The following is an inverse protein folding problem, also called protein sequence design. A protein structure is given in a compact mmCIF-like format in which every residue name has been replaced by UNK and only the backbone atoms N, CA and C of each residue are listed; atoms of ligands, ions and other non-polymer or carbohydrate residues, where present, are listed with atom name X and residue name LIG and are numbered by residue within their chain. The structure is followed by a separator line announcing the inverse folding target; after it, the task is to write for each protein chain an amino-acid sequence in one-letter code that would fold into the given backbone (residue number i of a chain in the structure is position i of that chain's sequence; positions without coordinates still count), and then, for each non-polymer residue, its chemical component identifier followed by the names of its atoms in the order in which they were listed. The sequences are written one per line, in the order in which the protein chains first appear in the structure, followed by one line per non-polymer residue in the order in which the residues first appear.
data_IF_255664417420
#
_entry.id   IF_255664417420
#
_cell.length_a   1.000
_cell.length_b   1.000
_cell.length_c   1.000
_cell.angle_alpha   90.00
_cell.angle_beta   90.00
_cell.angle_gamma   90.00
#
_symmetry.space_group_name_H-M   'P 1'
#
loop_
_entity.id
_entity.type
_entity.pdbx_description
1 polymer ?
#
# COMPACT_ATOMS: atom_id res chain seq x y z
N UNK A 1 -4.64 6.68 4.94
CA UNK A 1 -4.24 7.52 6.25
C UNK A 1 -2.83 6.96 6.46
N UNK A 2 -2.48 8.06 7.16
CA UNK A 2 -1.46 8.48 7.57
C UNK A 2 -0.96 8.13 8.81
N UNK A 3 -0.46 6.79 9.22
CA UNK A 3 0.06 6.90 10.82
C UNK A 3 1.45 6.38 10.88
N UNK A 4 1.56 7.24 12.40
CA UNK A 4 2.88 7.02 13.20
C UNK A 4 3.08 5.96 14.15
N UNK A 5 4.17 5.08 14.39
CA UNK A 5 4.50 4.71 15.32
C UNK A 5 5.04 3.57 14.96
N UNK A 6 5.38 2.20 16.03
CA UNK A 6 5.79 1.20 15.64
C UNK A 6 5.26 -0.17 14.43
N UNK A 7 6.09 -0.40 13.21
CA UNK A 7 5.59 -0.96 12.21
C UNK A 7 4.41 -2.09 12.59
N UNK A 8 4.23 -2.81 13.44
CA UNK A 8 3.57 -3.63 14.12
C UNK A 8 2.45 -3.42 14.44
N UNK A 9 2.03 -2.24 14.83
CA UNK A 9 0.72 -1.51 15.15
C UNK A 9 0.21 -0.52 14.15
N UNK A 10 0.83 0.40 13.57
CA UNK A 10 0.57 0.90 12.46
C UNK A 10 -0.70 0.28 11.62
N UNK A 11 -0.38 -1.39 11.27
CA UNK A 11 -1.13 -1.71 10.09
C UNK A 11 -2.76 -1.75 10.73
N UNK A 12 -2.83 -1.99 12.25
CA UNK A 12 -3.95 -2.12 12.99
C UNK A 12 -4.75 -0.55 13.10
N UNK A 13 -3.75 -0.13 13.33
CA UNK A 13 -4.21 1.50 13.80
C UNK A 13 -4.56 2.60 11.92
N UNK A 14 -4.34 1.75 11.11
CA UNK A 14 -4.95 2.60 9.84
C UNK A 14 -5.50 1.43 9.49
N UNK A 15 -5.77 0.39 9.49
CA UNK A 15 -6.86 -0.86 9.41
C UNK A 15 -8.22 -0.21 9.93
N UNK A 16 -7.92 0.28 11.25
CA UNK A 16 -9.28 0.76 11.67
C UNK A 16 -10.16 1.58 11.05
N UNK A 17 -9.06 2.78 11.18
CA UNK A 17 -9.78 4.02 10.10
C UNK A 17 -10.17 3.63 8.71
N UNK A 18 -9.30 3.17 7.96
CA UNK A 18 -9.62 3.09 6.47
C UNK A 18 -10.59 1.97 6.60
N UNK A 19 -10.53 0.58 7.53
CA UNK A 19 -11.88 -0.12 7.47
C UNK A 19 -12.98 1.00 8.24
N UNK A 20 -13.26 1.62 8.96
CA UNK A 20 -14.28 1.84 9.11
C UNK A 20 -14.92 3.24 8.20
N UNK A 21 -13.94 3.57 7.30
CA UNK A 21 -14.65 4.58 5.87
C UNK A 21 -15.43 3.34 5.44
N UNK A 22 -14.96 2.53 4.79
CA UNK A 22 -15.37 1.20 4.20
C UNK A 22 -16.57 0.70 4.40
N UNK A 23 -16.97 0.22 5.92
CA UNK A 23 -17.52 -0.01 6.71
C UNK A 23 -19.18 0.79 6.66
N UNK A 24 -18.93 2.17 6.73
CA UNK A 24 -19.64 3.16 6.59
C UNK A 24 -19.70 4.10 7.96
N UNK A 25 -18.66 4.69 7.56
CA UNK A 25 -18.09 5.90 8.79
C UNK A 25 -17.75 6.75 7.56
N UNK A 26 -18.81 7.01 6.72
CA UNK A 26 -18.71 7.82 5.76
C UNK A 26 -20.33 8.95 5.86
N UNK A 27 -20.04 9.99 4.62
CA UNK A 27 -21.41 10.88 4.97
C UNK A 27 -22.62 10.44 4.23
N UNK A 28 -22.51 9.19 4.02
CA UNK A 28 -23.86 8.46 3.06
C UNK A 28 -24.55 7.08 4.00
N UNK A 29 -22.85 6.70 4.78
CA UNK A 29 -23.57 5.60 5.55
C UNK A 29 -23.27 3.99 4.48
N UNK A 30 -22.71 4.51 3.44
CA UNK A 30 -22.32 3.25 1.94
C UNK A 30 -21.33 2.53 2.68
N UNK A 31 -21.70 1.20 2.71
CA UNK A 31 -20.59 0.18 2.70
C UNK A 31 -19.82 0.03 1.54
N UNK A 32 -18.43 0.14 1.10
CA UNK A 32 -17.88 -0.27 0.14
C UNK A 32 -17.23 -1.30 0.01
N UNK A 33 -17.57 -2.21 -0.81
CA UNK A 33 -16.01 -4.15 -0.96
C UNK A 33 -14.99 -3.58 -0.80
N UNK A 34 -14.43 -4.07 0.05
CA UNK A 34 -12.79 -4.25 0.41
C UNK A 34 -12.17 -4.51 -0.73
N UNK A 35 -10.87 -4.58 -1.38
CA UNK A 35 -10.26 -5.18 -2.41
C UNK A 35 -8.63 -4.94 -1.54
N UNK A 36 -8.09 -6.22 -2.37
CA UNK A 36 -6.34 -6.46 -2.19
C UNK A 36 -6.07 -5.22 -3.84
N UNK A 37 -4.82 -5.13 -3.59
CA UNK A 37 -3.69 -4.97 -2.13
C UNK A 37 -3.75 -4.28 -1.11
N UNK A 38 -3.93 -4.26 0.56
CA UNK A 38 -3.36 -3.31 1.13
C UNK A 38 -2.07 -2.83 1.10
N UNK A 39 -1.76 -1.28 0.62
CA UNK A 39 -0.30 -1.39 0.69
C UNK A 39 -0.06 -0.49 1.71
N UNK A 40 1.35 -0.49 2.13
CA UNK A 40 2.14 0.52 3.02
C UNK A 40 3.49 0.57 2.35
N UNK A 41 3.66 2.27 2.32
CA UNK A 41 5.19 3.10 2.26
C UNK A 41 5.37 3.63 3.76
N UNK A 42 6.50 3.84 3.61
CA UNK A 42 7.20 4.80 4.81
C UNK A 42 7.77 6.20 4.12
N UNK A 43 7.33 7.16 4.61
CA UNK A 43 6.96 8.41 4.55
C UNK A 43 8.83 8.59 4.60
N UNK A 44 9.48 9.80 4.48
CA UNK A 44 10.79 10.51 4.92
C UNK A 44 10.71 10.85 6.75
N UNK A 45 9.92 11.23 6.79
CA UNK A 45 9.71 11.84 8.40
C UNK A 45 9.52 10.28 9.32
N UNK A 46 9.15 8.97 8.79
CA UNK A 46 9.27 7.93 9.85
C UNK A 46 7.80 7.21 9.85
N UNK A 47 6.93 8.18 9.11
CA UNK A 47 5.70 7.96 9.64
C UNK A 47 5.58 7.16 8.20
N UNK A 48 4.06 6.14 8.36
CA UNK A 48 3.19 5.66 7.23
C UNK A 48 2.27 5.78 6.57
N UNK A 49 2.49 5.95 5.16
CA UNK A 49 0.76 5.89 4.89
C UNK A 49 0.61 4.57 4.49
N UNK A 50 -0.90 4.25 4.48
CA UNK A 50 -1.24 2.91 4.70
C UNK A 50 -2.44 2.87 3.87
N UNK A 51 -2.67 2.52 2.69
CA UNK A 51 -4.18 3.00 1.39
C UNK A 51 -4.86 1.46 1.38
N UNK A 52 -6.11 1.46 0.70
CA UNK A 52 -7.11 0.87 0.22
C UNK A 52 -7.23 1.30 -0.94
N UNK A 53 -7.45 0.35 -1.92
CA UNK A 53 -8.16 0.53 -3.34
C UNK A 53 -9.50 0.69 -3.27
N UNK A 54 -10.11 1.20 -3.87
CA UNK A 54 -11.63 1.79 -4.25
C UNK A 54 -11.63 0.52 -5.57
N UNK A 55 -13.22 0.32 -5.07
CA UNK A 55 -13.25 -1.04 -6.60
C UNK A 55 -13.74 -0.02 -7.56
N UNK A 56 -13.13 -0.49 -8.84
CA UNK A 56 -13.25 -0.01 -9.84
C UNK A 56 -14.33 0.77 -10.52
N UNK A 57 -15.46 0.82 -9.87
CA UNK A 57 -16.85 0.96 -10.13
C UNK A 57 -16.84 2.17 -9.64
N UNK A 58 -16.19 2.97 -9.12
CA UNK A 58 -15.83 4.07 -8.32
C UNK A 58 -14.87 5.39 -8.47
N UNK A 59 -15.27 6.38 -8.56
CA UNK A 59 -14.57 7.66 -8.79
C UNK A 59 -14.27 8.58 -7.91
N UNK A 60 -13.21 9.00 -8.25
CA UNK A 60 -13.47 10.53 -6.60
C UNK A 60 -14.56 11.19 -6.60
N UNK A 61 -15.29 11.18 -7.44
CA UNK A 61 -16.56 12.10 -7.67
C UNK A 61 -17.71 11.27 -7.02
N UNK A 62 -17.60 9.80 -7.27
CA UNK A 62 -18.79 8.92 -6.80
C UNK A 62 -18.41 8.67 -5.36
N UNK A 63 -16.96 8.49 -5.07
CA UNK A 63 -17.11 7.65 -3.07
C UNK A 63 -17.66 8.90 -2.15
N UNK A 64 -18.39 8.56 -1.44
CA UNK A 64 -18.71 9.46 -0.34
C UNK A 64 -17.44 9.65 0.01
N UNK A 65 -17.92 11.24 0.86
CA UNK A 65 -16.75 11.77 2.00
C UNK A 65 -16.10 11.31 2.90
N UNK A 66 -15.38 10.70 3.51
CA UNK A 66 -14.69 10.21 5.03
C UNK A 66 -15.38 11.18 6.07
N UNK A 67 -16.13 10.79 7.18
CA UNK A 67 -16.16 11.38 8.25
C UNK A 67 -15.01 11.81 8.87
N UNK A 68 -13.97 10.88 9.47
CA UNK A 68 -12.90 10.47 9.61
C UNK A 68 -11.87 11.69 8.79
N UNK A 69 -11.47 13.13 9.47
CA UNK A 69 -10.28 14.06 8.63
C UNK A 69 -9.28 12.94 7.84
N UNK A 70 -8.71 11.85 9.04
CA UNK A 70 -7.63 11.18 8.88
C UNK A 70 -7.70 10.13 8.13
N UNK A 71 -8.86 9.95 7.30
CA UNK A 71 -9.10 9.19 5.66
C UNK A 71 -9.07 10.38 4.64
N UNK A 72 -8.21 10.24 3.99
CA UNK A 72 -8.26 11.17 2.73
C UNK A 72 -8.00 10.38 1.21
N UNK A 73 -9.03 10.41 -0.27
CA UNK A 73 -8.58 10.13 -1.06
C UNK A 73 -7.83 11.00 -2.25
N UNK A 74 -7.50 9.74 -2.99
CA UNK A 74 -6.11 9.92 -3.55
C UNK A 74 -6.32 9.64 -4.70
N UNK A 75 -6.36 10.27 -5.78
CA UNK A 75 -6.11 9.34 -6.92
C UNK A 75 -4.77 9.10 -7.60
N UNK A 76 -4.35 7.34 -7.74
CA UNK A 76 -2.71 7.42 -7.93
C UNK A 76 -2.73 7.78 -10.00
N UNK A 77 -1.82 8.37 -9.99
CA UNK A 77 -1.66 8.72 -11.70
C UNK A 77 -1.04 7.36 -11.93
N UNK A 78 -1.05 7.10 -13.35
CA UNK A 78 -0.42 5.96 -14.29
C UNK A 78 1.32 5.88 -13.65
N UNK A 79 1.76 4.41 -13.45
CA UNK A 79 3.36 4.79 -12.79
C UNK A 79 3.49 3.35 -13.37
N UNK A 80 4.87 3.12 -14.01
CA UNK A 80 5.33 1.63 -13.93
C UNK A 80 5.98 1.71 -12.97
N UNK A 81 5.77 0.03 -12.59
CA UNK A 81 6.75 -0.39 -11.36
C UNK A 81 7.69 -1.98 -11.44
N UNK A 82 8.72 -1.63 -10.94
CA UNK A 82 9.39 -2.79 -10.34
C UNK A 82 8.20 -3.23 -9.52
N UNK A 83 8.77 -4.83 -9.30
CA UNK A 83 7.75 -5.53 -8.76
C UNK A 83 8.61 -6.86 -8.19
N UNK A 84 8.69 -7.45 -7.02
CA UNK A 84 8.86 -8.42 -6.37
C UNK A 84 7.97 -9.13 -5.59
N UNK A 85 7.40 -10.76 -5.59
CA UNK A 85 6.36 -11.42 -5.05
C UNK A 85 7.18 -12.41 -4.21
N UNK A 86 6.89 -12.54 -3.29
CA UNK A 86 7.58 -13.50 -2.27
C UNK A 86 5.86 -14.39 -1.01
N UNK A 87 5.94 -15.09 -0.33
CA UNK A 87 5.45 -15.76 0.31
C UNK A 87 6.05 -15.55 1.98
N UNK A 88 4.88 -15.29 2.53
CA UNK A 88 5.58 -15.18 4.03
C UNK A 88 4.63 -14.44 5.05
N UNK A 89 4.95 -14.00 6.35
CA UNK A 89 4.60 -13.45 7.61
C UNK A 89 4.97 -11.72 6.83
N UNK A 90 4.21 -11.14 7.68
CA UNK A 90 4.02 -9.72 7.60
C UNK A 90 5.32 -9.17 8.54
N UNK A 91 6.72 -9.02 8.49
CA UNK A 91 7.84 -8.60 9.61
C UNK A 91 8.77 -7.66 8.63
N UNK A 92 8.81 -6.27 8.96
CA UNK A 92 9.36 -5.34 8.72
C UNK A 92 11.01 -5.65 7.63
N UNK A 93 11.76 -6.83 8.45
CA UNK A 93 12.73 -7.38 8.17
C UNK A 93 12.68 -8.06 6.49
N UNK A 94 11.71 -8.82 6.64
CA UNK A 94 11.41 -9.44 5.05
C UNK A 94 10.91 -8.60 4.07
N UNK A 95 10.12 -7.57 4.20
CA UNK A 95 9.97 -6.22 3.02
C UNK A 95 11.26 -5.56 3.18
N UNK A 96 12.03 -5.23 3.77
CA UNK A 96 13.59 -4.39 3.62
C UNK A 96 14.25 -5.69 3.10
N UNK A 97 14.50 -6.80 3.07
CA UNK A 97 14.86 -7.84 2.31
C UNK A 97 14.77 -7.75 0.64
N UNK A 98 13.53 -8.33 0.61
CA UNK A 98 13.30 -7.88 -0.86
C UNK A 98 12.89 -6.57 -1.41
N UNK A 99 12.86 -5.92 -0.87
CA UNK A 99 12.94 -4.51 -1.39
C UNK A 99 14.23 -4.27 -1.68
N UNK A 100 15.40 -4.76 -0.79
CA UNK A 100 16.69 -4.47 -1.18
C UNK A 100 17.55 -5.28 -2.75
N UNK A 101 16.34 -6.47 -2.49
CA UNK A 101 17.23 -7.40 -3.47
C UNK A 101 16.34 -6.79 -4.69
N UNK A 102 15.44 -5.99 -5.14
CA UNK A 102 14.76 -5.68 -5.97
C UNK A 102 15.23 -3.88 -6.43
N UNK A 103 15.95 -3.60 -5.44
CA UNK A 103 16.60 -2.32 -6.10
C UNK A 103 17.95 -2.64 -6.51
N UNK A 104 18.54 -3.79 -6.14
CA UNK A 104 19.64 -4.28 -6.07
C UNK A 104 19.25 -4.60 -8.38
N UNK A 105 18.25 -5.09 -8.39
CA UNK A 105 18.02 -5.52 -9.89
C UNK A 105 17.82 -4.37 -10.40
N UNK A 106 16.84 -3.34 -9.80
CA UNK A 106 16.55 -2.40 -10.82
C UNK A 106 18.13 -1.09 -11.36
N UNK A 107 19.16 -1.49 -10.66
CA UNK A 107 19.86 -0.76 -10.65
C UNK A 107 20.78 -1.45 -11.47
N UNK A 108 20.96 -2.90 -11.67
CA UNK A 108 21.51 -3.38 -12.31
C UNK A 108 20.90 -3.51 -14.21
N UNK A 109 19.58 -2.83 -14.36
CA UNK A 109 19.06 -2.20 -15.30
C UNK A 109 19.22 -0.86 -16.08
N UNK A 110 20.21 -0.72 -17.04
CA UNK A 110 20.31 0.50 -16.84
C UNK A 110 19.40 1.21 -17.91
N UNK A 111 18.56 0.91 -18.61
CA UNK A 111 16.86 2.00 -18.87
C UNK A 111 16.39 1.93 -18.07
N UNK A 112 16.41 1.80 -16.81
CA UNK A 112 14.99 1.81 -15.71
C UNK A 112 16.07 2.61 -14.38
N UNK A 113 14.97 3.69 -14.14
CA UNK A 113 15.61 4.12 -12.75
C UNK A 113 14.44 3.90 -11.58
N UNK A 114 15.13 4.04 -10.26
CA UNK A 114 14.07 4.31 -8.84
C UNK A 114 13.51 5.84 -9.24
N UNK A 115 12.20 5.92 -9.22
CA UNK A 115 11.34 7.26 -9.06
C UNK A 115 10.58 7.47 -7.81
N UNK A 116 10.53 6.97 -6.86
CA UNK A 116 9.74 7.01 -5.67
C UNK A 116 10.08 5.71 -4.80
N UNK A 117 9.66 5.91 -3.78
CA UNK A 117 9.66 5.52 -2.19
C UNK A 117 9.16 3.74 -2.48
N UNK A 118 9.11 2.56 -2.02
CA UNK A 118 8.89 1.29 -2.23
C UNK A 118 7.65 1.56 -1.74
N UNK A 119 6.51 0.17 -1.76
CA UNK A 119 5.07 0.40 -1.71
C UNK A 119 5.44 -1.38 -1.28
N UNK A 120 4.61 -1.85 -0.16
CA UNK A 120 5.02 -3.03 0.53
C UNK A 120 3.33 -3.24 0.10
N UNK A 121 3.17 -4.43 -0.14
CA UNK A 121 1.19 -4.61 -0.38
C UNK A 121 1.28 -5.85 -0.16
N UNK A 122 -0.16 -6.20 0.51
CA UNK A 122 -0.43 -7.49 1.76
C UNK A 122 -2.07 -7.24 0.81
N UNK A 123 -2.01 -8.96 0.00
CA UNK A 123 -3.29 -9.66 -0.60
C UNK A 123 -3.91 -10.57 0.32
N UNK A 124 -3.58 -11.13 1.76
CA UNK A 124 -4.24 -12.13 1.95
C UNK A 124 -4.98 -11.41 3.34
N UNK A 125 -5.73 -11.58 4.38
CA UNK A 125 -6.47 -11.25 5.32
C UNK A 125 -5.57 -11.90 6.32
N UNK A 126 -5.50 -11.28 7.69
CA UNK A 126 -4.37 -11.71 9.12
C UNK A 126 -5.00 -13.32 9.12
N UNK A 127 -5.82 -14.10 9.11
CA UNK A 127 -7.07 -15.25 9.00
C UNK A 127 -5.77 -16.61 8.30
N UNK A 128 -5.62 -15.76 7.18
CA UNK A 128 -4.30 -16.95 6.44
C UNK A 128 -3.39 -17.19 7.05
N UNK A 129 -2.90 -18.19 7.27
CA UNK A 129 -1.85 -18.99 7.85
C UNK A 129 -0.27 -18.34 7.28
N UNK A 130 0.55 -17.81 8.13
CA UNK A 130 1.53 -16.80 7.43
C UNK A 130 2.25 -16.99 6.48
N UNK A 131 2.75 -18.53 5.96
CA UNK A 131 3.26 -18.87 5.12
C UNK A 131 2.66 -19.14 4.01
N UNK A 132 1.20 -18.59 3.64
CA UNK A 132 0.50 -18.64 2.48
C UNK A 132 -0.06 -17.76 2.33
N UNK A 133 0.30 -16.50 2.84
CA UNK A 133 0.03 -15.46 2.45
C UNK A 133 1.32 -14.75 1.58
N UNK A 134 0.51 -14.34 0.04
CA UNK A 134 1.29 -13.07 -0.39
C UNK A 134 2.22 -11.61 0.03
N UNK A 135 2.61 -11.24 -0.59
CA UNK A 135 3.23 -9.87 -0.47
C UNK A 135 3.84 -9.79 -1.80
N UNK A 136 3.75 -8.28 -1.94
CA UNK A 136 4.39 -7.57 -2.84
C UNK A 136 5.32 -6.46 -2.27
N UNK A 137 6.54 -6.67 -2.63
CA UNK A 137 7.53 -5.16 -2.86
C UNK A 137 7.24 -4.54 -4.36
N UNK A 138 6.66 -3.35 -4.73
CA UNK A 138 6.48 -2.86 -5.73
C UNK A 138 7.21 -1.13 -5.46
N UNK A 139 8.44 -0.94 -6.05
CA UNK A 139 9.22 0.05 -6.20
C UNK A 139 8.96 0.76 -7.48
N UNK A 140 8.60 1.86 -7.65
CA UNK A 140 8.56 2.92 -8.56
C UNK A 140 9.29 2.89 -9.97
N UNK A 141 9.43 2.85 -10.90
CA UNK A 141 10.25 3.12 -12.07
C UNK A 141 9.99 4.29 -12.90
N UNK A 142 11.23 4.72 -13.38
CA UNK A 142 11.11 5.18 -14.50
C UNK A 142 11.84 5.02 -16.12
N UNK A 143 11.63 5.50 -17.18
CA UNK A 143 12.97 5.18 -18.02
C UNK A 143 13.53 6.00 -18.22
N UNK A 144 14.74 5.61 -17.93
CA UNK A 144 15.80 6.84 -18.02
C UNK A 144 16.07 6.85 -19.85
N UNK A 145 15.96 7.95 -19.90
CA UNK A 145 16.44 9.07 -21.56
C UNK A 145 17.29 8.14 -22.12
N UNK A 146 17.37 7.74 -23.40
CA UNK A 146 18.58 7.25 -24.28
C UNK A 146 19.60 8.78 -24.34
#
# INVERSE_FOLDING_TARGET
TQVSGDFKQVGSDAFQKLGGYIFGQNVTDEKIAMTAPVTQTQSPDGSYLVSFFMPSKHSLDTLPNPTDAAVTMVEMPETYFAVTRYRGGWSQEKYLDNEQRLTDAIDAMPEWEVAGEPIWARYDPPIMPSFFRTNEVLIPVRQTRP
#
